data_IF_329707718763
#
_entry.id   IF_329707718763
#
_cell.length_a   1.000
_cell.length_b   1.000
_cell.length_c   1.000
_cell.angle_alpha   90.00
_cell.angle_beta   90.00
_cell.angle_gamma   90.00
#
_symmetry.space_group_name_H-M   'P 1'
#
loop_
_entity.id
_entity.type
_entity.pdbx_description
1 polymer ?
#
# COMPACT_ATOMS: atom_id res chain seq x y z
N UNK A 1 -13.11 -26.31 -63.18
CA UNK A 1 -12.93 -25.08 -62.27
C UNK A 1 -14.11 -25.13 -61.19
N UNK A 2 -14.44 -25.56 -60.17
CA UNK A 2 -15.68 -25.52 -59.78
C UNK A 2 -15.52 -25.83 -58.32
N UNK A 3 -14.41 -26.63 -57.47
CA UNK A 3 -13.56 -27.26 -56.59
C UNK A 3 -13.50 -25.73 -55.46
N UNK A 4 -12.85 -24.99 -56.54
CA UNK A 4 -12.49 -23.71 -55.53
C UNK A 4 -13.29 -22.81 -55.18
N UNK A 5 -14.78 -22.93 -55.77
CA UNK A 5 -15.49 -21.75 -54.87
C UNK A 5 -16.32 -22.10 -53.71
N UNK A 6 -16.37 -23.79 -53.74
CA UNK A 6 -16.99 -24.27 -52.42
C UNK A 6 -16.47 -24.15 -50.96
N UNK A 7 -14.93 -23.85 -51.19
CA UNK A 7 -14.56 -23.29 -49.90
C UNK A 7 -14.47 -22.44 -49.53
N UNK A 8 -15.07 -21.28 -50.09
CA UNK A 8 -15.29 -19.69 -49.73
C UNK A 8 -16.93 -19.82 -49.02
N UNK A 9 -17.69 -20.91 -48.98
CA UNK A 9 -18.60 -20.39 -48.38
C UNK A 9 -19.10 -21.30 -46.85
N UNK A 10 -17.94 -21.74 -46.42
CA UNK A 10 -17.95 -22.51 -44.99
C UNK A 10 -18.06 -21.73 -43.75
N UNK A 11 -19.23 -20.87 -43.71
CA UNK A 11 -19.10 -20.17 -42.62
C UNK A 11 -18.97 -20.96 -41.50
N UNK A 12 -17.82 -20.60 -40.79
CA UNK A 12 -17.55 -21.10 -39.13
C UNK A 12 -18.61 -21.37 -38.26
N UNK A 13 -19.21 -22.66 -37.86
CA UNK A 13 -20.13 -22.61 -36.55
C UNK A 13 -19.66 -22.12 -35.00
N UNK A 14 -19.95 -20.87 -34.61
CA UNK A 14 -19.23 -21.00 -33.41
C UNK A 14 -20.72 -21.38 -32.87
N UNK A 15 -19.73 -22.31 -31.47
CA UNK A 15 -20.83 -23.05 -30.93
C UNK A 15 -20.77 -22.82 -29.22
N UNK A 16 -21.52 -21.79 -28.37
CA UNK A 16 -21.32 -21.63 -26.89
C UNK A 16 -21.08 -22.78 -26.51
N UNK A 17 -20.23 -22.88 -25.42
CA UNK A 17 -20.76 -23.86 -24.06
C UNK A 17 -20.26 -23.36 -22.65
N UNK A 18 -21.49 -23.26 -22.03
CA UNK A 18 -21.50 -22.74 -20.77
C UNK A 18 -21.12 -23.95 -19.49
N UNK A 19 -20.19 -23.50 -19.06
CA UNK A 19 -19.79 -24.16 -17.92
C UNK A 19 -20.00 -23.47 -16.29
N UNK A 20 -20.45 -24.32 -15.57
CA UNK A 20 -20.86 -24.39 -14.30
C UNK A 20 -19.88 -24.48 -13.53
N UNK A 21 -19.28 -23.83 -12.53
CA UNK A 21 -18.22 -24.39 -11.01
C UNK A 21 -16.60 -23.97 -11.76
N UNK A 22 -16.56 -23.13 -12.10
CA UNK A 22 -14.97 -23.03 -12.16
C UNK A 22 -14.04 -23.14 -11.72
N UNK A 23 -12.81 -24.00 -11.69
CA UNK A 23 -11.92 -24.02 -10.71
C UNK A 23 -10.58 -22.94 -11.28
N UNK A 24 -9.91 -22.45 -10.90
CA UNK A 24 -8.30 -21.78 -11.17
C UNK A 24 -7.51 -22.69 -12.32
N UNK A 25 -7.29 -24.15 -11.99
CA UNK A 25 -6.75 -24.74 -12.97
C UNK A 25 -7.32 -24.82 -14.04
N UNK A 26 -8.98 -25.14 -13.82
CA UNK A 26 -9.59 -25.36 -15.00
C UNK A 26 -9.69 -23.71 -15.66
N UNK A 27 -9.61 -22.36 -15.19
CA UNK A 27 -9.85 -21.49 -15.68
C UNK A 27 -8.45 -21.60 -16.47
N UNK A 28 -7.54 -21.09 -16.05
CA UNK A 28 -5.66 -21.20 -16.69
C UNK A 28 -5.98 -22.26 -17.85
N UNK A 29 -6.30 -23.31 -17.72
CA UNK A 29 -6.24 -24.41 -19.01
C UNK A 29 -7.24 -23.57 -19.64
N UNK A 30 -9.16 -23.12 -19.80
CA UNK A 30 -9.61 -22.88 -20.73
C UNK A 30 -9.01 -21.09 -20.99
N UNK A 31 -8.54 -20.44 -20.32
CA UNK A 31 -7.57 -19.23 -21.01
C UNK A 31 -6.55 -19.86 -21.82
N UNK A 32 -5.77 -20.47 -21.99
CA UNK A 32 -4.86 -21.25 -22.50
C UNK A 32 -5.67 -21.93 -23.87
N UNK A 33 -6.34 -22.59 -23.54
CA UNK A 33 -7.10 -22.87 -25.08
C UNK A 33 -7.70 -22.19 -26.13
N UNK A 34 -8.66 -21.23 -25.06
CA UNK A 34 -9.65 -20.37 -25.58
C UNK A 34 -9.24 -18.93 -25.96
N UNK A 35 -8.32 -18.38 -25.09
CA UNK A 35 -8.37 -16.95 -25.30
C UNK A 35 -8.39 -15.64 -24.83
N UNK A 36 -9.10 -14.90 -26.02
CA UNK A 36 -9.62 -13.54 -25.55
C UNK A 36 -10.98 -14.11 -26.28
N UNK A 37 -11.47 -15.53 -26.77
CA UNK A 37 -13.38 -15.71 -26.94
C UNK A 37 -13.54 -16.69 -25.47
N UNK A 38 -12.91 -16.18 -24.65
CA UNK A 38 -13.02 -17.19 -23.07
C UNK A 38 -13.94 -15.88 -22.25
N UNK A 39 -15.24 -15.79 -21.88
CA UNK A 39 -15.82 -14.66 -21.13
C UNK A 39 -15.96 -15.80 -19.45
N UNK A 40 -15.94 -14.75 -18.96
CA UNK A 40 -15.80 -15.32 -17.31
C UNK A 40 -16.36 -14.49 -16.42
N UNK A 41 -17.85 -14.25 -16.59
CA UNK A 41 -18.29 -12.92 -15.92
C UNK A 41 -18.66 -13.22 -13.74
N UNK A 42 -17.76 -12.30 -13.52
CA UNK A 42 -17.66 -12.25 -12.43
C UNK A 42 -19.63 -12.25 -11.41
N UNK A 43 -19.41 -13.12 -10.50
CA UNK A 43 -21.00 -12.87 -9.78
C UNK A 43 -20.62 -11.31 -8.98
N UNK A 44 -19.79 -10.91 -8.93
CA UNK A 44 -19.67 -10.03 -8.19
C UNK A 44 -18.66 -8.65 -8.51
N UNK A 45 -18.63 -7.47 -8.83
CA UNK A 45 -17.87 -6.56 -9.66
C UNK A 45 -17.31 -5.72 -8.77
N UNK A 46 -17.73 -5.91 -7.78
CA UNK A 46 -16.60 -4.73 -6.51
C UNK A 46 -16.09 -5.91 -5.48
N UNK A 47 -14.59 -5.95 -5.47
CA UNK A 47 -13.68 -6.31 -4.19
C UNK A 47 -13.08 -5.83 -3.75
N UNK A 48 -13.48 -5.20 -2.37
CA UNK A 48 -12.83 -4.61 -1.25
C UNK A 48 -11.06 -5.87 -1.39
N UNK A 49 -9.96 -4.68 -1.12
CA UNK A 49 -8.33 -5.27 -1.12
C UNK A 49 -8.38 -5.81 0.14
N UNK A 50 -8.98 -5.32 1.39
CA UNK A 50 -9.20 -6.19 2.48
C UNK A 50 -9.20 -7.36 1.90
N UNK A 51 -10.01 -8.11 1.21
CA UNK A 51 -10.09 -9.56 0.97
C UNK A 51 -8.99 -10.75 0.80
N UNK A 52 -8.14 -9.63 -0.03
CA UNK A 52 -6.97 -10.02 -0.55
C UNK A 52 -5.69 -9.79 -0.73
N UNK A 53 -5.73 -7.86 -0.39
CA UNK A 53 -4.31 -8.12 0.34
C UNK A 53 -4.05 -8.17 1.63
N UNK A 54 -3.20 -8.76 1.94
CA UNK A 54 -2.28 -8.59 3.38
C UNK A 54 -1.42 -7.42 3.65
N UNK A 55 -1.82 -6.71 4.68
CA UNK A 55 -1.05 -5.71 4.73
C UNK A 55 -0.22 -5.63 6.23
N UNK A 56 1.00 -5.18 6.67
CA UNK A 56 1.66 -5.16 7.88
C UNK A 56 2.30 -3.96 8.06
N UNK A 57 2.11 -3.41 9.28
CA UNK A 57 2.94 -2.40 9.63
C UNK A 57 4.20 -2.96 10.12
N UNK A 58 5.41 -2.51 10.00
CA UNK A 58 6.60 -2.41 10.67
C UNK A 58 7.34 -0.80 11.02
N UNK A 59 7.34 -0.90 11.99
CA UNK A 59 8.04 0.60 12.75
C UNK A 59 9.62 0.53 12.81
N UNK A 60 10.43 1.40 12.76
CA UNK A 60 11.67 1.91 12.86
C UNK A 60 12.77 1.15 14.16
N UNK A 61 12.84 0.44 14.36
CA UNK A 61 13.74 -0.28 15.62
C UNK A 61 13.58 1.00 16.76
N UNK A 62 14.16 2.36 16.25
CA UNK A 62 14.16 3.56 17.11
C UNK A 62 12.89 4.05 17.89
N UNK A 63 12.10 3.77 17.37
CA UNK A 63 10.44 3.96 17.67
C UNK A 63 10.15 2.78 18.73
N UNK A 64 10.55 2.18 18.83
CA UNK A 64 10.52 0.65 19.80
C UNK A 64 11.24 1.04 21.20
N UNK A 65 12.46 1.96 20.45
CA UNK A 65 13.52 2.17 22.16
C UNK A 65 13.49 2.79 22.81
N UNK A 66 14.18 2.92 23.86
CA UNK A 66 14.28 3.60 24.98
C UNK A 66 14.24 5.07 24.64
N UNK A 67 14.63 5.30 23.52
CA UNK A 67 15.14 6.80 23.53
C UNK A 67 13.57 7.79 23.52
N UNK A 68 12.90 7.11 22.77
CA UNK A 68 10.96 7.66 22.70
C UNK A 68 10.43 7.32 24.07
N UNK A 69 11.28 6.80 25.04
CA UNK A 69 10.53 6.37 26.27
C UNK A 69 10.34 7.75 27.05
N UNK A 70 9.55 7.86 28.12
CA UNK A 70 8.89 9.47 28.61
C UNK A 70 10.33 9.24 29.73
N UNK A 71 10.48 8.13 29.95
CA UNK A 71 11.61 7.98 31.06
C UNK A 71 13.03 8.33 30.83
N UNK A 72 13.19 8.16 29.76
CA UNK A 72 14.58 8.70 28.79
C UNK A 72 14.59 10.21 28.94
N UNK A 73 13.60 10.80 27.79
CA UNK A 73 13.45 11.60 28.03
C UNK A 73 13.03 12.88 29.06
N UNK A 74 12.83 12.45 30.38
CA UNK A 74 12.90 13.09 31.46
C UNK A 74 13.99 13.63 32.36
N UNK A 75 15.05 12.36 32.23
CA UNK A 75 16.14 11.53 32.69
C UNK A 75 17.05 13.40 31.90
N UNK A 76 16.89 13.63 30.73
CA UNK A 76 17.86 15.03 30.04
C UNK A 76 17.57 15.64 30.13
N UNK A 77 15.95 16.39 31.32
CA UNK A 77 15.54 17.42 32.00
C UNK A 77 16.56 18.01 32.74
N UNK A 78 16.99 19.59 32.46
CA UNK A 78 17.96 20.06 33.61
C UNK A 78 17.04 21.44 33.52
N UNK A 79 16.87 21.57 35.11
CA UNK A 79 16.55 23.01 35.22
C UNK A 79 17.47 24.28 35.27
N UNK A 80 17.43 25.41 34.19
CA UNK A 80 18.21 26.14 34.02
C UNK A 80 19.33 25.50 33.04
N UNK A 81 19.15 24.80 32.16
CA UNK A 81 19.80 24.71 31.15
C UNK A 81 20.43 25.78 30.22
N UNK A 82 19.80 26.50 30.36
CA UNK A 82 20.71 28.04 29.53
C UNK A 82 21.65 28.37 30.18
N UNK A 83 21.85 28.54 31.55
CA UNK A 83 23.11 28.32 32.12
C UNK A 83 24.35 27.67 32.12
N UNK A 84 24.13 26.99 31.51
CA UNK A 84 25.18 25.59 31.59
C UNK A 84 25.86 25.76 29.99
N UNK A 85 26.91 25.58 29.37
CA UNK A 85 27.76 25.58 28.42
C UNK A 85 27.26 25.12 27.29
N UNK A 86 26.63 26.10 26.27
CA UNK A 86 26.23 26.05 24.71
C UNK A 86 26.17 24.60 23.76
N UNK A 87 27.70 23.78 24.81
CA UNK A 87 27.67 22.14 24.15
C UNK A 87 27.28 21.80 25.50
N UNK A 88 26.79 21.27 26.09
CA UNK A 88 25.87 20.49 26.87
C UNK A 88 24.91 20.15 26.72
N UNK A 89 25.15 18.61 25.82
CA UNK A 89 24.34 18.02 25.17
C UNK A 89 22.74 17.86 25.61
N UNK A 90 23.01 17.90 27.12
CA UNK A 90 21.62 17.97 27.57
C UNK A 90 20.35 19.16 27.32
N UNK A 91 21.36 20.33 27.17
CA UNK A 91 20.36 21.81 26.92
C UNK A 91 19.25 21.52 25.21
N UNK A 92 19.65 20.28 24.65
CA UNK A 92 19.16 20.10 23.44
C UNK A 92 18.94 18.99 23.27
N UNK A 93 19.31 18.18 23.95
CA UNK A 93 18.90 16.53 24.07
C UNK A 93 17.22 16.38 24.38
N UNK A 94 16.99 17.05 25.11
CA UNK A 94 15.48 16.97 25.70
C UNK A 94 14.53 17.02 24.39
N UNK A 95 14.75 18.33 23.95
CA UNK A 95 13.52 18.75 22.74
C UNK A 95 13.81 17.72 21.88
N UNK A 96 15.08 17.48 20.95
CA UNK A 96 15.20 16.31 20.06
C UNK A 96 14.76 15.17 20.38
N UNK A 97 14.92 14.65 21.48
CA UNK A 97 14.21 13.11 21.63
C UNK A 97 12.89 12.92 22.11
N UNK A 98 12.33 14.53 22.40
CA UNK A 98 10.34 14.59 21.84
C UNK A 98 10.35 14.82 21.20
N UNK A 99 10.68 15.46 19.99
CA UNK A 99 10.84 15.69 18.69
C UNK A 99 10.52 14.50 17.93
N UNK A 100 11.51 13.43 18.30
CA UNK A 100 11.86 12.27 18.16
C UNK A 100 10.34 11.39 18.12
N UNK A 101 9.68 11.07 19.78
CA UNK A 101 9.04 10.39 20.18
C UNK A 101 7.84 11.03 19.31
N UNK A 102 7.31 12.18 19.09
CA UNK A 102 6.18 12.47 18.55
C UNK A 102 6.26 12.07 16.70
N UNK A 103 7.53 12.08 16.35
CA UNK A 103 7.37 11.66 15.33
C UNK A 103 7.41 10.26 15.10
N UNK A 104 7.96 9.92 15.97
CA UNK A 104 7.46 8.43 15.82
C UNK A 104 5.93 7.91 16.14
N UNK A 105 5.57 8.28 16.94
CA UNK A 105 3.99 8.09 17.19
C UNK A 105 3.03 9.04 16.00
N UNK A 106 3.33 10.08 15.36
CA UNK A 106 2.93 10.15 14.19
C UNK A 106 2.85 9.83 13.11
N UNK A 107 4.14 8.90 12.96
CA UNK A 107 4.35 8.42 11.64
C UNK A 107 3.58 7.04 11.51
N UNK A 108 3.52 6.36 12.99
CA UNK A 108 2.66 5.17 13.09
C UNK A 108 1.47 5.12 13.14
N UNK A 109 0.76 6.46 13.84
CA UNK A 109 -0.83 6.34 13.40
C UNK A 109 -1.11 6.75 11.60
N UNK A 110 -0.14 7.46 11.09
CA UNK A 110 -0.38 7.68 10.15
C UNK A 110 -0.33 6.72 8.73
N UNK A 111 1.11 6.09 8.96
CA UNK A 111 0.49 4.54 8.03
C UNK A 111 -0.19 3.65 8.43
N UNK A 112 -0.44 3.32 10.03
CA UNK A 112 -1.83 3.05 10.28
C UNK A 112 -3.05 2.82 9.33
N UNK A 113 -3.08 4.93 9.24
CA UNK A 113 -4.44 4.81 8.49
C UNK A 113 -4.24 4.73 7.12
N UNK A 114 -3.14 5.03 6.38
CA UNK A 114 -2.79 4.56 5.08
C UNK A 114 -3.20 3.35 4.90
N UNK A 115 -2.69 2.29 5.75
CA UNK A 115 -3.23 0.67 5.25
C UNK A 115 -4.70 0.44 5.20
N UNK A 116 -5.67 0.91 6.56
CA UNK A 116 -6.86 0.89 6.75
C UNK A 116 -7.22 1.70 4.60
N UNK A 117 -6.96 2.64 4.55
CA UNK A 117 -7.58 3.46 3.29
C UNK A 117 -6.59 2.48 2.11
N UNK A 118 -5.86 1.96 2.37
CA UNK A 118 -5.57 0.70 1.16
C UNK A 118 -6.42 -0.82 1.17
N UNK A 119 -6.54 -0.95 2.35
CA UNK A 119 -7.60 -2.27 2.63
C UNK A 119 -9.03 -1.40 2.03
N UNK A 120 -9.92 -0.59 2.14
CA UNK A 120 -10.58 0.08 1.72
C UNK A 120 -10.99 0.37 0.07
N UNK A 121 -9.39 0.00 -0.62
CA UNK A 121 -9.94 0.70 -2.50
C UNK A 121 -10.06 -0.64 -2.92
N UNK A 122 -11.11 -0.86 -3.98
CA UNK A 122 -11.71 -1.63 -4.35
C UNK A 122 -11.35 -2.10 -5.62
N UNK A 123 -10.91 -3.59 -5.92
CA UNK A 123 -10.68 -3.98 -7.61
C UNK A 123 -12.24 -3.99 -8.24
N UNK A 124 -12.74 -3.72 -9.17
CA UNK A 124 -13.81 -3.63 -9.88
C UNK A 124 -13.50 -3.97 -11.18
N UNK A 125 -13.78 -4.94 -11.47
CA UNK A 125 -14.25 -5.98 -12.61
C UNK A 125 -15.11 -6.42 -12.92
N UNK A 126 -15.69 -6.92 -14.28
CA UNK A 126 -16.60 -7.52 -14.98
C UNK A 126 -16.56 -9.00 -15.29
N UNK A 127 -15.04 -9.32 -15.43
CA UNK A 127 -14.80 -10.65 -15.65
C UNK A 127 -13.80 -11.21 -14.94
N UNK A 128 -13.58 -12.64 -14.96
CA UNK A 128 -12.55 -12.89 -14.05
C UNK A 128 -10.95 -12.76 -14.38
N UNK A 129 -10.14 -12.00 -13.89
CA UNK A 129 -8.79 -11.55 -14.28
C UNK A 129 -8.35 -12.88 -14.04
N UNK A 130 -6.78 -12.94 -14.12
CA UNK A 130 -5.97 -13.70 -14.17
C UNK A 130 -4.73 -12.76 -12.80
N UNK A 131 -4.77 -13.84 -11.65
CA UNK A 131 -3.70 -13.86 -10.81
C UNK A 131 -2.19 -12.36 -11.07
N UNK A 132 -1.72 -12.86 -12.26
CA UNK A 132 -0.87 -11.29 -12.60
C UNK A 132 -1.39 -9.68 -12.71
N UNK A 133 -2.59 -10.10 -13.42
CA UNK A 133 -3.15 -8.95 -13.88
C UNK A 133 -3.76 -8.16 -12.45
N UNK A 134 -4.24 -8.63 -11.45
CA UNK A 134 -4.85 -8.08 -10.53
C UNK A 134 -3.34 -7.81 -9.56
N UNK A 135 -2.62 -8.65 -9.17
CA UNK A 135 -1.45 -8.01 -8.55
C UNK A 135 -0.36 -6.53 -9.15
N UNK A 136 -0.56 -6.97 -11.09
CA UNK A 136 -0.28 -5.66 -11.75
C UNK A 136 -0.60 -4.46 -10.91
N UNK A 137 -2.34 -4.50 -11.06
CA UNK A 137 -2.95 -3.10 -10.41
C UNK A 137 -2.73 -3.11 -9.20
N UNK A 138 -3.00 -3.82 -8.65
CA UNK A 138 -2.54 -3.26 -6.91
C UNK A 138 -1.28 -3.24 -6.82
N UNK A 139 0.13 -3.87 -6.89
CA UNK A 139 1.44 -3.35 -7.17
C UNK A 139 1.63 -1.58 -7.51
N UNK A 140 0.69 -1.32 -8.77
CA UNK A 140 0.66 0.47 -8.86
C UNK A 140 0.20 1.23 -8.15
N UNK A 141 -1.35 0.44 -8.32
CA UNK A 141 -1.78 1.68 -6.65
C UNK A 141 -1.19 1.88 -5.87
N UNK A 142 -0.77 0.46 -5.13
CA UNK A 142 0.19 0.47 -4.01
C UNK A 142 1.52 1.37 -3.75
N UNK A 143 2.08 1.59 -5.29
CA UNK A 143 3.41 2.22 -5.64
C UNK A 143 3.05 3.94 -5.34
N UNK A 144 1.84 4.19 -6.36
CA UNK A 144 1.32 5.60 -6.06
C UNK A 144 1.02 6.09 -4.35
N UNK A 145 0.92 4.90 -3.74
CA UNK A 145 -0.15 5.30 -2.55
C UNK A 145 0.88 5.69 -1.91
N UNK A 146 2.62 4.91 -1.50
CA UNK A 146 4.02 4.80 -1.17
C UNK A 146 4.28 5.89 -1.35
N UNK A 147 4.47 6.95 -2.54
CA UNK A 147 5.16 7.83 -3.16
C UNK A 147 4.60 9.34 -2.52
N UNK A 148 2.80 9.05 -2.53
CA UNK A 148 2.14 9.99 -1.33
C UNK A 148 2.63 10.26 0.04
N UNK A 149 2.39 8.76 0.42
CA UNK A 149 3.06 8.93 1.88
C UNK A 149 3.89 9.52 1.96
N UNK A 150 4.85 9.17 1.39
CA UNK A 150 6.44 9.48 1.62
C UNK A 150 6.33 11.42 1.59
N UNK A 151 5.66 11.86 0.85
CA UNK A 151 5.77 12.98 0.55
C UNK A 151 5.01 13.87 1.78
N UNK A 152 3.78 13.45 2.21
CA UNK A 152 3.32 13.75 3.15
C UNK A 152 4.23 13.66 4.73
N UNK A 153 4.78 12.66 4.89
CA UNK A 153 5.67 12.68 5.81
C UNK A 153 6.67 13.04 6.12
N UNK A 154 7.63 13.65 4.98
CA UNK A 154 8.92 14.76 4.83
C UNK A 154 7.72 16.19 5.27
N UNK A 155 6.99 16.07 4.25
CA UNK A 155 6.84 17.41 4.80
C UNK A 155 5.84 17.77 6.60
N UNK A 156 5.44 16.88 7.05
CA UNK A 156 4.97 17.22 8.39
C UNK A 156 6.25 16.90 9.29
N UNK A 157 7.67 16.10 8.76
CA UNK A 157 8.71 16.55 9.65
C UNK A 157 9.35 17.68 10.00
N UNK A 158 9.70 18.37 8.38
CA UNK A 158 9.66 19.61 8.18
C UNK A 158 9.00 20.39 8.51
N UNK A 159 8.24 20.32 8.87
CA UNK A 159 7.38 21.52 10.11
C UNK A 159 7.27 21.36 11.51
N UNK A 160 7.80 19.93 12.31
CA UNK A 160 8.06 19.78 13.17
C UNK A 160 9.25 20.18 13.84
N UNK A 161 10.41 20.34 12.41
CA UNK A 161 11.69 20.76 12.84
C UNK A 161 11.66 22.05 12.75
N UNK A 162 11.20 22.93 11.72
CA UNK A 162 11.24 24.27 11.49
C UNK A 162 10.23 24.82 13.42
N UNK A 163 9.24 24.50 14.15
CA UNK A 163 8.54 24.91 15.37
C UNK A 163 9.52 24.40 16.22
N UNK A 164 10.28 23.56 16.43
CA UNK A 164 11.32 23.21 17.23
C UNK A 164 12.60 24.39 16.96
N UNK A 165 13.05 24.24 16.13
CA UNK A 165 14.04 25.35 15.95
C UNK A 165 13.95 26.91 16.31
N UNK A 166 12.53 26.98 16.20
CA UNK A 166 12.01 28.62 16.22
C UNK A 166 11.66 28.40 17.62
N UNK A 167 11.66 27.55 18.39
CA UNK A 167 11.49 27.79 20.50
C UNK A 167 12.90 27.46 21.03
N UNK A 168 13.88 27.31 20.00
CA UNK A 168 15.11 27.04 20.68
C UNK A 168 15.63 28.44 20.83
#
# INVERSE_FOLDING_TARGET
>A
MYVIFFTVFVDPQTETVTISDITPSLFDQLRHDHGETLSCPCSTTIISYENFVLNTLSTDPICSSIFVSKQWIQSLYIPFASSFLVMDFRSTAYSQFELLAAFCSFSQEFVSQVLTDIGQQQLLTIELLVEDEVRSQVIENIKLIRASTYVQISSSLNFMQIITQSNS
#
